data_IF_658571291922
#
_entry.id   IF_658571291922
#
_cell.length_a   1.000
_cell.length_b   1.000
_cell.length_c   1.000
_cell.angle_alpha   90.00
_cell.angle_beta   90.00
_cell.angle_gamma   90.00
#
_symmetry.space_group_name_H-M   'P 1'
#
loop_
_entity.id
_entity.type
_entity.pdbx_description
1 polymer ?
#
# COMPACT_ATOMS: atom_id res chain seq x y z
N UNK A 1 -41.85 15.92 -70.44
CA UNK A 1 -41.73 16.77 -69.79
C UNK A 1 -42.20 16.62 -68.46
N UNK A 2 -41.24 16.84 -67.44
CA UNK A 2 -41.10 15.88 -66.05
C UNK A 2 -40.69 17.20 -65.18
N UNK A 3 -41.37 17.51 -64.36
CA UNK A 3 -41.32 17.76 -62.88
C UNK A 3 -41.50 17.49 -61.47
N UNK A 4 -40.49 17.39 -60.74
CA UNK A 4 -41.23 17.02 -59.09
C UNK A 4 -40.79 15.52 -58.82
N UNK A 5 -39.80 15.08 -58.40
CA UNK A 5 -39.47 13.99 -56.79
C UNK A 5 -38.01 14.15 -57.58
N UNK A 6 -37.30 14.79 -56.22
CA UNK A 6 -35.56 14.93 -55.52
C UNK A 6 -35.98 14.01 -54.36
N UNK A 7 -34.93 12.97 -54.76
CA UNK A 7 -34.40 12.14 -53.04
C UNK A 7 -33.67 13.56 -52.33
N UNK A 8 -33.64 13.08 -51.20
CA UNK A 8 -33.06 14.39 -49.79
C UNK A 8 -31.70 13.77 -49.69
N UNK A 9 -30.92 14.78 -49.42
CA UNK A 9 -29.35 14.75 -48.91
C UNK A 9 -29.15 13.55 -47.51
N UNK A 10 -28.69 12.58 -48.24
CA UNK A 10 -28.25 11.90 -47.08
C UNK A 10 -26.71 12.20 -46.41
N UNK A 11 -26.86 13.04 -45.30
CA UNK A 11 -25.74 13.31 -44.76
C UNK A 11 -24.82 12.19 -44.72
N UNK A 12 -23.62 12.73 -45.58
CA UNK A 12 -22.60 11.81 -45.48
C UNK A 12 -22.01 12.51 -43.87
N UNK A 13 -21.43 11.51 -42.82
CA UNK A 13 -20.74 12.26 -41.59
C UNK A 13 -19.29 12.13 -41.45
N UNK A 14 -18.90 13.55 -41.29
CA UNK A 14 -17.40 13.65 -41.37
C UNK A 14 -16.67 12.69 -40.84
N UNK A 15 -15.64 12.04 -41.80
CA UNK A 15 -14.85 11.28 -40.81
C UNK A 15 -14.21 11.77 -39.58
N UNK A 16 -14.54 10.84 -38.34
CA UNK A 16 -13.89 10.86 -37.15
C UNK A 16 -12.77 10.36 -36.98
N UNK A 17 -11.42 10.75 -37.26
CA UNK A 17 -10.06 10.31 -36.91
C UNK A 17 -10.35 10.49 -35.29
N UNK A 18 -10.38 9.21 -34.55
CA UNK A 18 -10.49 9.53 -32.99
C UNK A 18 -9.79 8.21 -32.01
N UNK A 19 -8.64 8.19 -31.66
CA UNK A 19 -8.43 7.75 -30.34
C UNK A 19 -7.99 5.74 -30.55
N UNK A 20 -6.59 5.97 -30.83
CA UNK A 20 -6.23 5.41 -30.45
C UNK A 20 -6.12 5.55 -28.52
N UNK A 21 -5.30 4.23 -28.03
CA UNK A 21 -5.68 4.33 -26.17
C UNK A 21 -6.37 3.97 -25.76
N UNK A 22 -6.64 2.61 -25.33
CA UNK A 22 -7.63 1.61 -24.13
C UNK A 22 -6.79 0.23 -23.67
N UNK A 23 -5.90 -0.04 -24.22
CA UNK A 23 -5.48 -1.51 -24.16
C UNK A 23 -4.62 -1.73 -23.34
N UNK A 24 -3.73 -0.58 -22.26
CA UNK A 24 -3.30 -0.79 -20.98
C UNK A 24 -3.52 -0.82 -19.94
N UNK A 25 -5.11 0.00 -19.61
CA UNK A 25 -5.65 -0.01 -18.19
C UNK A 25 -6.39 -1.63 -17.98
N UNK A 26 -7.14 -2.63 -18.64
CA UNK A 26 -7.45 -3.50 -18.85
C UNK A 26 -6.97 -5.08 -18.37
N UNK A 27 -5.77 -5.18 -18.98
CA UNK A 27 -5.01 -6.19 -18.24
C UNK A 27 -4.39 -6.02 -17.43
N UNK A 28 -3.96 -4.95 -16.66
CA UNK A 28 -3.39 -5.00 -15.71
C UNK A 28 -4.14 -5.32 -14.09
N UNK A 29 -5.96 -5.02 -14.64
CA UNK A 29 -6.72 -5.70 -13.67
C UNK A 29 -6.66 -6.93 -13.57
N UNK A 30 -6.42 -7.84 -14.34
CA UNK A 30 -6.31 -9.21 -14.46
C UNK A 30 -5.34 -10.09 -13.84
N UNK A 31 -4.27 -9.33 -13.87
CA UNK A 31 -2.83 -10.10 -13.06
C UNK A 31 -3.13 -9.86 -11.60
N UNK A 32 -3.88 -8.84 -11.30
CA UNK A 32 -4.18 -8.35 -10.08
C UNK A 32 -5.15 -9.23 -9.17
N UNK A 33 -6.06 -9.82 -10.10
CA UNK A 33 -7.82 -10.91 -9.55
C UNK A 33 -6.43 -12.24 -9.91
N UNK A 34 -5.82 -12.43 -10.80
CA UNK A 34 -5.32 -13.73 -11.14
C UNK A 34 -4.75 -14.02 -9.83
N UNK A 35 -3.87 -12.85 -9.19
CA UNK A 35 -3.21 -13.11 -7.85
C UNK A 35 -3.67 -13.51 -7.26
N UNK A 36 -4.55 -12.91 -6.76
CA UNK A 36 -5.98 -13.03 -5.59
C UNK A 36 -6.43 -13.98 -6.05
N UNK A 37 -6.84 -14.74 -6.90
CA UNK A 37 -7.79 -16.35 -6.90
C UNK A 37 -6.67 -16.99 -6.85
N UNK A 38 -5.68 -17.20 -7.42
CA UNK A 38 -4.49 -18.39 -7.21
C UNK A 38 -3.94 -18.54 -5.81
N UNK A 39 -4.14 -17.68 -4.95
CA UNK A 39 -3.68 -17.99 -3.12
C UNK A 39 -2.67 -17.13 -3.53
N UNK A 40 -2.09 -16.14 -4.08
CA UNK A 40 -0.60 -15.40 -3.95
C UNK A 40 -0.70 -14.50 -2.60
N UNK A 41 0.63 -14.74 -1.31
CA UNK A 41 0.38 -14.46 -0.30
C UNK A 41 0.74 -12.99 -0.51
N UNK A 42 0.44 -12.37 0.60
CA UNK A 42 0.30 -11.00 0.36
C UNK A 42 1.52 -10.10 0.09
N UNK A 43 2.83 -10.64 0.72
CA UNK A 43 4.13 -10.55 0.47
C UNK A 43 4.41 -10.50 -1.29
N UNK A 44 3.92 -11.50 -2.05
CA UNK A 44 4.22 -11.04 -3.11
C UNK A 44 3.43 -10.64 -4.08
N UNK A 45 2.07 -10.06 -3.82
CA UNK A 45 0.87 -8.96 -4.16
C UNK A 45 1.81 -7.74 -4.19
N UNK A 46 2.55 -7.44 -2.96
CA UNK A 46 2.89 -6.16 -2.53
C UNK A 46 4.10 -6.27 -3.18
N UNK A 47 4.93 -7.11 -3.09
CA UNK A 47 5.81 -6.82 -4.27
C UNK A 47 5.64 -6.64 -5.87
N UNK A 48 4.70 -7.04 -6.33
CA UNK A 48 4.13 -6.60 -7.92
C UNK A 48 3.39 -5.24 -8.13
N UNK A 49 2.78 -4.59 -6.58
CA UNK A 49 2.23 -3.41 -6.52
C UNK A 49 3.53 -2.42 -6.35
N UNK A 50 5.02 -2.52 -5.63
CA UNK A 50 5.91 -1.94 -5.73
C UNK A 50 6.62 -1.71 -6.68
N UNK A 51 6.79 -3.30 -7.62
CA UNK A 51 7.48 -3.00 -8.79
C UNK A 51 6.52 -2.32 -10.01
N UNK A 52 5.35 -2.42 -9.94
CA UNK A 52 4.51 -1.46 -11.11
C UNK A 52 4.68 0.07 -10.47
N UNK A 53 4.85 0.39 -9.57
CA UNK A 53 4.60 1.76 -9.09
C UNK A 53 5.89 2.74 -9.47
N UNK A 54 7.02 1.63 -9.50
CA UNK A 54 8.42 2.26 -9.45
C UNK A 54 8.54 1.96 -11.53
N UNK A 55 7.81 1.33 -12.00
CA UNK A 55 8.01 1.36 -13.26
C UNK A 55 7.31 2.35 -13.97
N UNK A 56 5.99 2.61 -13.03
CA UNK A 56 4.89 3.86 -13.79
C UNK A 56 5.58 5.29 -13.08
N UNK A 57 6.34 5.15 -12.03
CA UNK A 57 6.93 6.73 -11.50
C UNK A 57 8.54 7.11 -12.72
N UNK A 58 8.95 5.66 -13.20
CA UNK A 58 10.36 5.44 -13.48
C UNK A 58 11.48 6.09 -12.65
N UNK A 59 11.74 5.50 -11.49
CA UNK A 59 12.17 5.80 -10.41
C UNK A 59 13.22 4.48 -9.68
N UNK A 60 14.14 4.79 -9.74
CA UNK A 60 15.46 3.82 -9.20
C UNK A 60 14.65 2.78 -8.34
N UNK A 61 13.85 3.25 -7.22
CA UNK A 61 13.19 2.22 -5.74
C UNK A 61 11.71 2.50 -5.47
N UNK A 62 11.39 1.68 -4.84
CA UNK A 62 10.30 1.56 -4.52
C UNK A 62 9.75 0.83 -3.43
N UNK A 63 9.16 1.01 -2.15
CA UNK A 63 8.99 0.27 -1.06
C UNK A 63 7.78 -0.03 -0.68
N UNK A 64 7.15 -0.68 0.51
CA UNK A 64 6.25 -0.54 1.22
C UNK A 64 6.37 -0.57 2.57
N UNK A 65 5.87 0.22 3.62
CA UNK A 65 5.85 0.39 4.79
C UNK A 65 4.85 -0.25 5.58
N UNK A 66 4.16 -1.38 6.31
CA UNK A 66 3.25 -2.15 6.89
C UNK A 66 3.05 -1.69 8.54
N UNK A 67 1.63 -1.38 8.83
CA UNK A 67 1.91 -1.65 10.30
C UNK A 67 2.07 -2.68 10.86
N UNK A 68 3.23 -2.41 11.97
CA UNK A 68 4.08 -3.48 12.95
C UNK A 68 2.97 -4.12 13.58
N UNK A 69 3.35 -5.09 14.27
CA UNK A 69 1.65 -5.65 15.45
C UNK A 69 1.98 -4.43 17.06
N UNK A 70 3.20 -3.80 16.91
CA UNK A 70 3.14 -2.53 17.79
C UNK A 70 2.35 -1.52 16.90
N UNK A 71 1.30 -1.04 17.86
CA UNK A 71 -0.09 0.39 17.40
C UNK A 71 0.82 1.48 16.78
N UNK A 72 2.22 1.82 16.72
CA UNK A 72 3.10 3.01 16.72
C UNK A 72 4.16 3.24 15.95
N UNK A 73 4.41 2.36 14.97
CA UNK A 73 5.52 2.01 14.21
C UNK A 73 4.82 1.41 12.71
N UNK A 74 5.94 1.23 11.87
CA UNK A 74 5.22 1.06 10.35
C UNK A 74 7.11 0.16 10.29
N UNK A 75 6.82 -0.90 9.68
CA UNK A 75 8.28 -1.74 9.17
C UNK A 75 8.32 -1.80 7.71
N UNK A 76 9.01 -2.30 7.00
CA UNK A 76 9.68 -1.63 5.49
C UNK A 76 9.86 -3.31 5.21
N UNK A 77 8.64 -4.05 4.45
CA UNK A 77 8.82 -5.30 4.54
C UNK A 77 9.14 -5.64 2.85
N UNK A 78 8.68 -4.56 2.05
CA UNK A 78 9.20 -4.72 0.58
C UNK A 78 9.83 -3.49 0.16
N UNK A 79 10.65 -3.94 -0.53
CA UNK A 79 11.55 -2.92 -1.44
C UNK A 79 12.17 -3.54 -2.22
N UNK A 80 12.00 -3.14 -3.35
CA UNK A 80 12.40 -3.44 -4.96
C UNK A 80 13.21 -2.05 -5.63
N UNK A 81 14.10 -2.42 -6.40
CA UNK A 81 15.22 -1.68 -7.52
C UNK A 81 16.43 -1.51 -6.66
N UNK A 82 17.03 -0.26 -7.18
CA UNK A 82 18.42 0.05 -6.23
C UNK A 82 18.35 0.45 -5.03
N UNK A 83 19.15 -0.08 -4.11
CA UNK A 83 19.22 0.02 -2.68
C UNK A 83 17.64 0.13 -1.91
N UNK A 84 17.49 -1.25 -2.31
CA UNK A 84 16.38 -2.22 -2.00
C UNK A 84 16.54 -2.54 -0.67
N UNK A 85 17.84 -2.78 -0.38
CA UNK A 85 18.30 -3.87 0.73
C UNK A 85 18.75 -3.11 2.00
N UNK A 86 18.95 -1.82 1.45
CA UNK A 86 19.19 -0.56 2.68
C UNK A 86 17.82 -0.42 3.24
N UNK A 87 16.57 -0.49 2.83
CA UNK A 87 15.51 -0.01 3.67
C UNK A 87 14.64 -0.82 3.92
N UNK A 88 14.99 -2.46 3.41
CA UNK A 88 13.87 -3.59 4.07
C UNK A 88 14.23 -3.72 5.22
N UNK A 89 13.12 -4.34 6.08
CA UNK A 89 13.87 -4.20 7.39
C UNK A 89 13.40 -3.43 8.45
N UNK A 90 13.85 -1.87 7.92
CA UNK A 90 13.70 -1.14 8.76
C UNK A 90 12.24 -0.39 9.10
N UNK A 91 12.05 -0.19 10.78
CA UNK A 91 11.26 0.40 11.61
C UNK A 91 11.39 1.34 11.41
N UNK A 92 9.99 2.69 11.40
CA UNK A 92 9.93 3.83 11.54
C UNK A 92 8.59 3.99 12.53
N UNK A 93 8.49 5.64 13.08
CA UNK A 93 7.63 5.96 14.08
C UNK A 93 6.47 6.31 12.95
N UNK A 94 5.33 6.35 14.00
CA UNK A 94 4.10 6.57 12.65
C UNK A 94 3.85 7.89 13.11
N UNK A 95 4.48 8.52 14.72
CA UNK A 95 4.21 9.85 14.72
C UNK A 95 6.03 10.96 13.73
N UNK A 96 6.69 9.98 14.35
CA UNK A 96 7.27 11.36 13.32
C UNK A 96 8.26 11.05 12.36
N UNK A 97 7.87 10.02 11.65
CA UNK A 97 8.46 9.90 10.18
C UNK A 97 7.77 10.17 8.96
N UNK A 98 7.92 10.47 7.84
CA UNK A 98 6.97 10.71 6.76
C UNK A 98 6.38 9.99 6.11
N UNK A 99 6.47 8.85 6.58
CA UNK A 99 5.92 7.21 6.25
C UNK A 99 4.74 7.26 7.31
N UNK A 100 5.14 7.50 8.40
CA UNK A 100 3.84 7.74 9.52
C UNK A 100 2.73 8.79 9.53
N UNK A 101 3.16 9.77 9.14
CA UNK A 101 2.53 11.10 8.73
C UNK A 101 1.63 10.43 7.76
N UNK A 102 1.76 10.01 6.57
CA UNK A 102 0.76 9.96 5.47
C UNK A 102 0.14 8.33 5.59
N UNK A 103 0.50 7.47 6.76
CA UNK A 103 -0.31 6.54 7.06
C UNK A 103 -1.31 7.24 7.85
N UNK A 104 -1.29 8.16 9.06
CA UNK A 104 -2.11 8.67 9.54
C UNK A 104 -2.72 9.86 9.44
N UNK A 105 -2.28 10.33 8.43
CA UNK A 105 -3.20 11.54 7.57
C UNK A 105 -4.26 10.68 7.14
N UNK A 106 -3.60 9.56 6.51
CA UNK A 106 -4.41 8.97 5.04
C UNK A 106 -4.12 9.97 3.41
N UNK A 107 -3.21 11.13 3.48
CA UNK A 107 -3.18 11.64 2.57
C UNK A 107 -1.43 11.40 2.26
N UNK A 108 -1.36 11.64 0.64
CA UNK A 108 -0.35 11.54 -0.27
C UNK A 108 0.54 12.62 0.53
N UNK A 109 2.04 12.28 0.73
CA UNK A 109 3.08 13.35 0.85
C UNK A 109 4.22 13.20 -0.13
N UNK A 110 4.16 14.62 -1.00
CA UNK A 110 5.69 14.22 -1.52
C UNK A 110 6.84 15.47 -1.01
N UNK A 111 7.84 15.17 -1.24
CA UNK A 111 8.74 15.72 -0.59
C UNK A 111 10.77 15.67 -0.99
N UNK A 112 11.11 16.42 -0.94
CA UNK A 112 12.57 15.52 -0.93
C UNK A 112 12.95 14.84 0.32
N UNK A 113 14.11 13.49 0.57
CA UNK A 113 14.50 13.07 1.54
C UNK A 113 15.04 13.57 2.52
N UNK A 114 15.38 14.63 2.23
CA UNK A 114 16.53 15.39 3.18
C UNK A 114 16.06 15.73 4.97
N UNK A 115 14.51 15.52 4.78
CA UNK A 115 13.49 15.74 5.92
C UNK A 115 13.35 15.09 7.32
N UNK A 116 13.83 13.40 6.81
CA UNK A 116 13.65 12.56 7.90
C UNK A 116 14.82 11.99 7.84
N UNK A 117 14.92 11.70 9.73
CA UNK A 117 16.24 11.30 10.16
C UNK A 117 16.45 9.43 9.66
N UNK A 118 15.34 8.85 9.87
CA UNK A 118 14.97 7.21 9.39
C UNK A 118 15.35 6.44 7.87
N UNK A 119 15.07 8.21 7.12
CA UNK A 119 15.56 7.47 5.50
C UNK A 119 16.72 8.04 5.51
N UNK A 120 17.68 8.68 6.27
CA UNK A 120 19.04 9.47 6.08
C UNK A 120 20.10 8.53 5.02
N UNK A 121 19.90 7.54 5.11
CA UNK A 121 20.13 6.10 4.84
C UNK A 121 20.47 5.93 2.69
N UNK A 122 18.98 6.78 2.84
CA UNK A 122 18.40 6.74 0.75
C UNK A 122 19.08 7.74 0.47
N UNK A 123 19.51 7.63 -0.93
CA UNK A 123 19.77 8.66 -1.62
C UNK A 123 18.78 10.09 -1.28
N UNK A 124 19.39 11.69 -1.59
CA UNK A 124 18.56 12.79 -1.32
C UNK A 124 17.57 13.03 -2.78
N UNK A 125 16.69 12.27 -3.20
CA UNK A 125 15.99 12.44 -4.19
C UNK A 125 14.62 13.03 -4.05
N UNK A 126 14.00 13.08 -4.84
CA UNK A 126 12.49 13.24 -4.71
C UNK A 126 11.95 11.92 -4.52
N UNK A 127 11.11 12.14 -2.68
CA UNK A 127 9.80 11.00 -2.64
C UNK A 127 8.64 11.55 -2.77
N UNK A 128 7.68 10.25 -3.14
CA UNK A 128 6.41 10.56 -3.12
C UNK A 128 5.99 9.50 -2.18
N UNK A 129 5.18 9.65 -1.08
CA UNK A 129 4.62 8.48 -0.51
C UNK A 129 2.95 8.39 -0.41
N UNK A 130 2.66 7.18 -0.51
CA UNK A 130 1.30 7.18 -1.21
C UNK A 130 0.57 6.00 -0.04
N UNK A 131 -0.36 6.56 0.92
CA UNK A 131 -1.22 5.75 1.44
C UNK A 131 -1.64 4.58 0.60
N UNK A 132 -1.62 3.14 1.53
CA UNK A 132 -2.93 2.68 0.84
C UNK A 132 -3.74 2.50 1.73
N UNK A 133 -4.53 3.00 1.40
CA UNK A 133 -6.14 3.59 2.17
C UNK A 133 -7.11 3.30 1.01
N UNK A 134 -8.52 2.38 2.46
CA UNK A 134 -9.04 1.65 1.62
C UNK A 134 -10.70 2.61 2.31
N UNK A 135 -10.86 3.98 2.88
CA UNK A 135 -11.73 4.55 3.02
C UNK A 135 -11.79 4.34 4.49
N UNK A 136 -11.65 2.79 5.13
CA UNK A 136 -12.02 2.82 6.17
C UNK A 136 -10.72 2.42 6.84
N UNK A 137 -9.78 1.79 6.60
CA UNK A 137 -8.50 1.87 7.04
C UNK A 137 -7.43 1.86 6.11
N UNK A 138 -6.59 2.47 6.69
CA UNK A 138 -4.87 2.04 6.08
C UNK A 138 -4.20 1.59 6.40
N UNK A 139 -4.12 0.63 5.29
CA UNK A 139 -3.24 -1.27 5.09
C UNK A 139 -2.12 -0.48 5.04
N UNK A 140 -1.56 0.12 4.66
CA UNK A 140 0.43 0.41 4.56
C UNK A 140 0.44 1.56 4.15
N UNK A 141 1.79 2.17 3.39
CA UNK A 141 2.24 3.20 2.56
C UNK A 141 3.33 2.27 1.26
N UNK A 142 2.63 3.00 0.38
CA UNK A 142 3.85 2.84 -0.83
C UNK A 142 4.46 3.98 -0.83
N UNK A 143 5.92 4.17 -1.44
CA UNK A 143 6.83 5.47 -1.72
C UNK A 143 7.64 4.86 -2.95
N UNK A 144 7.72 5.70 -3.74
CA UNK A 144 8.77 6.03 -4.69
C UNK A 144 9.85 6.75 -4.47
N UNK A 145 11.01 6.71 -4.90
CA UNK A 145 11.89 7.65 -4.88
C UNK A 145 13.04 7.47 -5.74
N UNK A 146 13.05 8.83 -6.60
CA UNK A 146 13.39 9.06 -7.51
C UNK A 146 15.57 9.42 -7.13
N UNK A 147 16.08 9.87 -8.25
CA UNK A 147 17.75 9.84 -8.01
C UNK A 147 17.75 11.52 -7.55
N UNK A 148 19.04 11.39 -6.86
CA UNK A 148 19.66 12.40 -6.05
C UNK A 148 19.67 13.32 -7.72
N UNK A 149 19.09 14.60 -7.62
CA UNK A 149 19.24 15.81 -8.69
C UNK A 149 17.65 15.65 -9.46
N UNK A 150 17.19 14.61 -9.22
CA UNK A 150 15.73 14.55 -10.17
C UNK A 150 14.78 15.66 -9.61
N UNK A 151 14.01 15.62 -10.91
CA UNK A 151 12.90 16.94 -10.70
C UNK A 151 11.48 16.60 -9.45
N UNK A 152 10.82 17.42 -9.08
CA UNK A 152 9.85 16.81 -7.81
C UNK A 152 8.88 15.63 -9.12
N UNK A 153 8.23 14.62 -8.58
CA UNK A 153 6.60 14.52 -8.91
C UNK A 153 6.30 15.35 -9.36
N UNK A 154 6.00 15.39 -11.35
CA UNK A 154 4.98 16.20 -11.59
C UNK A 154 2.93 16.24 -10.65
N UNK A 155 2.18 17.02 -11.17
CA UNK A 155 0.94 16.54 -10.02
C UNK A 155 0.57 15.60 -10.88
N UNK A 156 0.87 15.33 -12.15
CA UNK A 156 -0.53 14.48 -12.84
C UNK A 156 0.72 12.81 -12.50
N UNK A 157 1.67 13.33 -12.78
CA UNK A 157 2.68 11.47 -12.09
C UNK A 157 1.83 11.31 -10.85
N UNK A 158 1.83 12.20 -10.17
CA UNK A 158 1.20 11.69 -8.74
C UNK A 158 -0.15 11.57 -8.49
N UNK A 159 -1.00 11.74 -9.44
CA UNK A 159 -2.28 11.77 -9.47
C UNK A 159 -2.69 10.54 -9.92
N UNK A 160 -1.73 9.98 -10.90
CA UNK A 160 -1.61 8.77 -11.72
C UNK A 160 -1.32 7.62 -10.32
N UNK A 161 0.18 8.18 -9.71
CA UNK A 161 0.19 6.91 -8.36
C UNK A 161 -0.88 6.74 -7.48
N UNK A 162 -1.31 7.81 -7.35
CA UNK A 162 -2.50 7.97 -6.04
C UNK A 162 -3.45 7.09 -6.52
N UNK A 163 -4.09 7.04 -7.79
CA UNK A 163 -4.83 6.01 -8.09
C UNK A 163 -4.99 4.49 -8.11
N UNK A 164 -3.41 4.50 -9.03
CA UNK A 164 -2.70 3.11 -8.32
C UNK A 164 -3.18 2.63 -6.75
N UNK A 165 -2.07 3.49 -6.00
CA UNK A 165 -2.20 2.95 -4.71
C UNK A 165 -3.85 2.82 -4.21
N UNK A 166 -4.93 3.78 -4.10
CA UNK A 166 -6.31 3.60 -3.97
C UNK A 166 -6.86 2.19 -4.49
N UNK A 167 -6.51 1.57 -5.65
CA UNK A 167 -6.87 0.28 -6.17
C UNK A 167 -6.26 -0.66 -6.03
N UNK A 168 -5.09 -0.85 -5.91
CA UNK A 168 -3.99 -1.74 -4.71
C UNK A 168 -4.66 -1.99 -3.30
N UNK A 169 -4.84 -0.57 -2.40
CA UNK A 169 -5.38 -0.67 -1.12
C UNK A 169 -6.47 -1.74 -1.27
N UNK A 170 -7.48 -1.83 -2.00
CA UNK A 170 -8.33 -2.87 -2.18
C UNK A 170 -8.16 -4.32 -2.24
N UNK A 171 -7.17 -4.59 -3.01
CA UNK A 171 -6.79 -6.10 -3.00
C UNK A 171 -5.88 -6.53 -1.90
N UNK A 172 -4.88 -5.10 -1.34
CA UNK A 172 -4.01 -5.89 -0.16
C UNK A 172 -5.11 -6.16 0.80
N UNK A 173 -6.57 -5.27 1.01
CA UNK A 173 -7.69 -5.83 2.17
C UNK A 173 -8.41 -7.26 1.73
N UNK A 174 -8.53 -7.83 0.53
CA UNK A 174 -9.06 -9.11 0.08
C UNK A 174 -7.72 -10.25 0.61
N UNK A 175 -6.40 -9.71 0.31
CA UNK A 175 -5.42 -10.86 0.27
C UNK A 175 -5.30 -10.83 2.09
N UNK A 176 -5.45 -9.69 2.82
CA UNK A 176 -5.39 -9.68 4.33
C UNK A 176 -6.20 -10.52 4.73
N UNK A 177 -7.67 -10.06 4.75
CA UNK A 177 -8.87 -11.19 4.83
C UNK A 177 -9.26 -12.62 4.41
N UNK A 178 -8.58 -13.10 3.36
CA UNK A 178 -8.41 -13.86 3.10
C UNK A 178 -7.50 -14.64 4.07
N UNK A 179 -6.10 -14.23 4.31
CA UNK A 179 -5.35 -14.83 5.09
C UNK A 179 -5.66 -15.10 7.03
N UNK A 180 -6.76 -13.99 7.00
CA UNK A 180 -7.44 -14.49 8.12
C UNK A 180 -8.37 -15.44 8.64
N UNK A 181 -9.11 -15.30 7.32
CA UNK A 181 -10.26 -16.75 7.24
C UNK A 181 -9.61 -17.92 7.41
N UNK A 182 -8.18 -18.16 6.66
CA UNK A 182 -7.63 -19.35 6.57
C UNK A 182 -6.39 -19.79 7.61
N UNK A 183 -6.80 -18.76 8.74
CA UNK A 183 -6.58 -19.49 10.39
C UNK A 183 -6.71 -20.02 10.98
N UNK A 184 -6.95 -21.50 11.33
CA UNK A 184 -7.42 -22.29 12.16
C UNK A 184 -7.70 -21.75 13.74
N UNK A 185 -8.99 -21.32 14.25
CA UNK A 185 -9.33 -20.79 15.64
C UNK A 185 -8.68 -21.96 16.41
N UNK A 186 -7.75 -21.39 17.47
CA UNK A 186 -6.95 -22.67 18.18
C UNK A 186 -8.13 -23.70 18.81
N UNK A 187 -7.90 -24.86 18.32
CA UNK A 187 -8.26 -26.07 18.59
C UNK A 187 -7.74 -26.84 20.06
N UNK A 188 -8.55 -27.27 20.50
CA UNK A 188 -7.88 -28.49 21.33
C UNK A 188 -7.91 -28.22 23.33
N UNK A 189 -8.63 -27.44 23.85
CA UNK A 189 -8.61 -27.36 24.75
C UNK A 189 -9.18 -29.46 25.41
N UNK A 190 -7.79 -29.89 25.63
CA UNK A 190 -7.96 -30.88 26.30
C UNK A 190 -8.45 -31.08 27.38
N UNK A 191 -9.63 -31.81 27.94
CA UNK A 191 -9.31 -32.80 29.41
C UNK A 191 -8.36 -32.45 30.18
N UNK A 192 -8.39 -31.34 30.98
CA UNK A 192 -7.75 -31.34 32.65
C UNK A 192 -8.67 -31.73 33.63
N UNK A 193 -8.46 -33.33 34.10
CA UNK A 193 -8.42 -33.88 35.31
C UNK A 193 -7.74 -32.60 35.95
N UNK A 194 -8.48 -32.46 37.11
CA UNK A 194 -8.26 -31.33 38.37
C UNK A 194 -7.24 -32.68 39.52
N UNK A 195 -6.17 -32.70 39.83
CA UNK A 195 -6.23 -33.07 41.18
C UNK A 195 -6.22 -32.51 41.91
N UNK A 196 -6.73 -32.95 43.44
CA UNK A 196 -6.89 -31.63 44.62
C UNK A 196 -5.57 -31.38 44.93
N UNK A 197 -5.81 -30.21 45.71
CA UNK A 197 -4.93 -29.39 46.58
C UNK A 197 -3.55 -29.47 47.48
N UNK A 198 -2.74 -28.70 47.43
CA UNK A 198 -1.93 -28.39 48.37
C UNK A 198 -1.35 -26.74 48.55
N UNK A 199 -1.44 -26.41 49.65
CA UNK A 199 -1.35 -25.48 50.11
C UNK A 199 -0.23 -25.56 51.59
N UNK A 200 0.60 -24.39 52.42
CA UNK A 200 1.03 -23.08 51.69
C UNK A 200 2.71 -23.01 51.90
N UNK A 201 3.41 -21.81 51.12
CA UNK A 201 3.95 -20.76 52.28
C UNK A 201 3.98 -19.64 51.26
N UNK A 202 4.20 -18.29 52.36
CA UNK A 202 4.10 -17.19 52.48
C UNK A 202 5.83 -16.72 51.35
N UNK A 203 5.47 -15.64 50.58
CA UNK A 203 6.67 -14.93 50.79
C UNK A 203 5.67 -13.45 50.17
N UNK A 204 6.34 -12.33 51.02
CA UNK A 204 4.97 -10.92 51.05
C UNK A 204 6.42 -10.17 49.51
N UNK A 205 5.14 -8.72 49.49
CA UNK A 205 6.10 -7.92 49.17
C UNK A 205 6.35 -7.18 47.50
N UNK A 206 6.16 -6.18 46.65
CA UNK A 206 5.10 -5.59 47.36
C UNK A 206 5.92 -4.37 45.67
N UNK A 207 4.53 -4.36 45.12
CA UNK A 207 4.78 -2.69 44.58
C UNK A 207 3.31 -2.69 43.20
N UNK A 208 2.43 -1.25 43.58
CA UNK A 208 1.92 -0.55 42.96
C UNK A 208 2.12 -0.13 41.52
N UNK A 209 0.74 -0.59 40.46
CA UNK A 209 -0.79 0.35 40.50
C UNK A 209 -0.51 2.09 40.78
N UNK A 210 -0.24 2.51 39.65
CA UNK A 210 -1.25 3.33 39.27
C UNK A 210 -0.71 4.71 37.88
N UNK A 211 -1.82 4.61 37.25
CA UNK A 211 -1.83 5.57 36.58
C UNK A 211 -3.07 6.32 36.14
N UNK A 212 -3.44 7.44 35.87
CA UNK A 212 -4.77 8.06 36.26
C UNK A 212 -5.05 7.86 34.79
N UNK A 213 -6.19 8.13 33.89
CA UNK A 213 -6.81 8.64 32.88
C UNK A 213 -6.63 9.97 33.29
N UNK A 214 -6.49 11.47 32.51
CA UNK A 214 -7.14 12.58 32.18
C UNK A 214 -7.24 12.56 30.45
#
# INVERSE_FOLDING_TARGET
MTVDDLPAPSWGAPEVSRGADNSPRVAASFDLMAAVLDGIELPDLLTRVAERARAMAGVPLAFIALPAEDAVTLRIDIAVGADSDRVRGLTVRRGRSMLGRAFSSRRALSARIVADQTLSTLPAGPILILPLDTGEATRGVLAVLGRPGAEPFSPSAAHQLLLFADTCARFVQLAEDRRAAVRPGPGGRGDRHAPPAVAPADVTDHFVRDWPRG
#
